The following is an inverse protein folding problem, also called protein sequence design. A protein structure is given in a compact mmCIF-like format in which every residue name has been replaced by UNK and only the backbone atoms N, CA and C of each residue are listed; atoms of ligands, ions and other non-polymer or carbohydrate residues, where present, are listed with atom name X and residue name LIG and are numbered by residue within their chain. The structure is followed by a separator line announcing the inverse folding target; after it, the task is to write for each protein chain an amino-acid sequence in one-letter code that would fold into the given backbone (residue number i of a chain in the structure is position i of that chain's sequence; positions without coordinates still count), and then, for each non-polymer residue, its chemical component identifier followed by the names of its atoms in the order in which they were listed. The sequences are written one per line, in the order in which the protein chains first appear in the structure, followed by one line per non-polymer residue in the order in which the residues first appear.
data_IF_331306952179
#
_entry.id   IF_331306952179
#
_cell.length_a   1.000
_cell.length_b   1.000
_cell.length_c   1.000
_cell.angle_alpha   90.00
_cell.angle_beta   90.00
_cell.angle_gamma   90.00
#
_symmetry.space_group_name_H-M   'P 1'
#
loop_
_entity.id
_entity.type
_entity.pdbx_description
1 polymer ?
#
# COMPACT_ATOMS: atom_id res chain seq x y z
N UNK A 1 84.38 -53.46 46.15
CA UNK A 1 84.68 -52.03 46.88
C UNK A 1 84.94 -51.03 45.46
N UNK A 2 83.80 -49.92 45.60
CA UNK A 2 84.59 -49.03 45.03
C UNK A 2 85.41 -48.43 44.74
N UNK A 3 86.58 -48.54 43.67
CA UNK A 3 87.88 -47.72 43.56
C UNK A 3 87.54 -46.39 43.26
N UNK A 4 88.77 -45.43 44.55
CA UNK A 4 88.96 -44.47 43.84
C UNK A 4 89.33 -43.87 42.88
N UNK A 5 89.04 -42.49 42.23
CA UNK A 5 89.68 -42.01 41.15
C UNK A 5 91.22 -42.42 40.82
N UNK A 6 91.16 -42.85 40.14
CA UNK A 6 92.86 -42.63 39.90
C UNK A 6 93.45 -41.78 38.34
N UNK A 7 94.28 -40.85 38.83
CA UNK A 7 94.79 -39.88 37.93
C UNK A 7 95.38 -40.11 37.06
N UNK A 8 95.24 -41.56 36.70
CA UNK A 8 96.25 -42.39 35.81
C UNK A 8 95.02 -43.03 34.89
N UNK A 9 94.66 -42.29 34.39
CA UNK A 9 93.70 -43.64 33.15
C UNK A 9 94.43 -44.14 32.11
N UNK A 10 94.81 -45.36 32.00
CA UNK A 10 95.64 -46.07 30.47
C UNK A 10 95.06 -45.34 29.35
N UNK A 11 93.95 -44.50 29.15
CA UNK A 11 93.28 -43.80 27.95
C UNK A 11 93.28 -42.56 27.79
N UNK A 12 95.05 -42.05 28.41
CA UNK A 12 95.43 -40.66 28.23
C UNK A 12 96.42 -40.54 26.71
N UNK A 13 95.73 -40.49 25.73
CA UNK A 13 96.86 -40.29 24.86
C UNK A 13 97.87 -38.79 24.99
N UNK A 14 98.79 -38.91 25.32
CA UNK A 14 99.92 -37.55 25.69
C UNK A 14 100.22 -37.13 24.41
N UNK A 15 100.66 -37.61 23.30
CA UNK A 15 100.95 -37.46 21.87
C UNK A 15 99.99 -35.85 21.49
N UNK A 16 98.87 -35.97 21.67
CA UNK A 16 98.01 -34.74 21.50
C UNK A 16 98.24 -33.58 22.70
N UNK A 17 98.67 -33.80 23.77
CA UNK A 17 99.29 -32.33 24.12
C UNK A 17 100.85 -31.79 24.54
N UNK A 18 100.78 -30.41 23.54
CA UNK A 18 102.67 -30.50 23.77
C UNK A 18 103.25 -29.76 25.07
N UNK A 19 102.23 -29.49 25.93
CA UNK A 19 102.62 -28.76 27.06
C UNK A 19 101.48 -29.04 28.12
N UNK A 20 102.35 -28.98 29.20
CA UNK A 20 100.95 -28.64 30.26
C UNK A 20 100.12 -28.46 30.68
N UNK A 21 99.53 -27.26 30.33
CA UNK A 21 98.38 -26.61 30.21
C UNK A 21 97.74 -26.62 28.41
N UNK A 22 98.36 -27.64 27.19
CA UNK A 22 97.74 -27.68 26.23
C UNK A 22 96.25 -28.34 26.07
N UNK A 23 95.35 -27.36 25.08
CA UNK A 23 94.00 -27.78 25.06
C UNK A 23 93.58 -28.22 23.85
N UNK A 24 92.94 -29.02 23.11
CA UNK A 24 92.53 -29.62 21.77
C UNK A 24 92.08 -28.50 21.18
N UNK A 25 91.97 -27.95 20.33
CA UNK A 25 91.35 -27.42 19.37
C UNK A 25 89.78 -28.18 18.91
N UNK A 26 88.21 -27.64 18.54
CA UNK A 26 87.33 -28.47 18.38
C UNK A 26 87.36 -28.93 17.33
N UNK A 27 87.94 -29.21 16.31
CA UNK A 27 88.64 -29.91 15.22
C UNK A 27 89.38 -31.19 15.59
N UNK A 28 89.83 -31.36 16.79
CA UNK A 28 90.50 -32.76 16.71
C UNK A 28 89.75 -33.29 17.87
N UNK A 29 89.55 -32.43 18.76
CA UNK A 29 88.66 -33.59 20.15
C UNK A 29 87.00 -33.76 19.26
N UNK A 30 86.39 -33.38 18.45
CA UNK A 30 84.90 -33.30 18.07
C UNK A 30 85.16 -34.41 16.86
N UNK A 31 84.99 -35.88 16.97
CA UNK A 31 84.33 -36.33 16.23
C UNK A 31 83.25 -38.16 17.31
N UNK A 32 83.76 -37.79 18.47
CA UNK A 32 83.20 -38.43 19.69
C UNK A 32 82.62 -38.00 20.79
N UNK A 33 82.81 -36.79 21.59
CA UNK A 33 82.64 -36.04 22.47
C UNK A 33 83.00 -34.48 22.82
N UNK A 34 81.65 -34.07 22.36
CA UNK A 34 81.94 -33.05 22.94
C UNK A 34 81.28 -32.72 24.51
N UNK A 35 82.17 -32.33 24.85
CA UNK A 35 82.52 -32.01 26.35
C UNK A 35 81.06 -31.85 27.50
N UNK A 36 80.93 -32.80 28.26
CA UNK A 36 79.40 -32.65 28.61
C UNK A 36 79.63 -31.55 29.93
N UNK A 37 79.16 -29.96 29.76
CA UNK A 37 79.55 -29.01 30.39
C UNK A 37 80.74 -27.93 30.02
N UNK A 38 80.88 -27.79 28.80
CA UNK A 38 81.60 -26.94 28.10
C UNK A 38 80.78 -25.80 27.61
N UNK A 39 81.10 -24.59 27.37
CA UNK A 39 80.31 -23.50 26.52
C UNK A 39 80.62 -23.53 25.38
N UNK A 40 80.92 -24.51 24.56
CA UNK A 40 81.48 -24.47 23.36
C UNK A 40 80.35 -24.09 21.94
N UNK A 41 80.12 -23.13 20.93
CA UNK A 41 79.61 -23.13 20.04
C UNK A 41 79.64 -24.02 18.66
N UNK A 42 78.81 -24.26 18.25
CA UNK A 42 78.83 -25.35 16.82
C UNK A 42 78.66 -24.37 16.08
N UNK A 43 78.86 -24.54 14.57
CA UNK A 43 78.41 -24.21 13.46
C UNK A 43 77.41 -24.36 12.49
N UNK A 44 77.23 -25.93 13.22
CA UNK A 44 76.39 -26.67 12.44
C UNK A 44 76.04 -27.53 13.51
N UNK A 45 74.69 -28.45 13.65
CA UNK A 45 74.96 -29.88 14.26
C UNK A 45 73.74 -30.19 13.29
N UNK A 46 73.96 -31.57 13.22
CA UNK A 46 73.14 -32.50 12.10
C UNK A 46 72.97 -33.49 13.19
N UNK A 47 71.45 -34.02 13.43
CA UNK A 47 70.78 -35.08 14.76
C UNK A 47 70.30 -36.28 13.94
N UNK A 48 70.70 -37.31 13.31
CA UNK A 48 70.61 -38.16 12.52
C UNK A 48 68.75 -39.07 13.36
N UNK A 49 68.55 -38.97 14.34
CA UNK A 49 67.30 -39.03 15.55
C UNK A 49 67.11 -38.36 16.37
N UNK A 50 66.59 -38.63 17.42
CA UNK A 50 66.25 -38.02 18.83
C UNK A 50 67.12 -36.86 19.25
N UNK A 51 66.91 -35.56 19.66
CA UNK A 51 67.77 -34.74 20.48
C UNK A 51 67.02 -35.04 21.64
N UNK A 52 67.89 -35.32 22.80
CA UNK A 52 67.52 -35.71 23.95
C UNK A 52 68.32 -34.86 24.58
N UNK A 53 67.71 -33.39 24.84
CA UNK A 53 68.55 -32.25 26.02
C UNK A 53 67.21 -31.61 26.53
N UNK A 54 68.03 -31.03 27.82
CA UNK A 54 67.14 -30.78 29.24
C UNK A 54 66.48 -29.36 28.15
N UNK A 55 66.71 -28.59 27.43
CA UNK A 55 66.52 -27.46 26.95
C UNK A 55 66.53 -27.16 25.66
N UNK A 56 66.00 -26.95 25.33
CA UNK A 56 66.19 -26.62 23.63
C UNK A 56 66.29 -24.78 23.11
N UNK A 57 67.30 -24.12 22.75
CA UNK A 57 67.25 -23.07 22.55
C UNK A 57 67.56 -22.18 21.33
N UNK A 58 66.56 -21.85 20.66
CA UNK A 58 67.12 -21.13 19.28
C UNK A 58 66.59 -19.79 18.94
N UNK A 59 67.94 -19.16 18.72
CA UNK A 59 68.47 -17.88 18.36
C UNK A 59 68.30 -17.33 19.57
N UNK A 60 68.55 -17.48 20.81
CA UNK A 60 68.91 -17.26 22.48
C UNK A 60 67.65 -17.57 22.74
N UNK A 61 66.49 -17.87 22.28
CA UNK A 61 64.91 -18.25 23.30
C UNK A 61 65.29 -20.10 23.72
N UNK A 62 64.73 -20.05 24.74
CA UNK A 62 64.23 -21.29 25.46
C UNK A 62 62.76 -21.76 24.80
N UNK A 63 62.83 -23.06 23.39
CA UNK A 63 61.28 -23.27 23.09
C UNK A 63 60.91 -24.86 24.52
N UNK A 64 60.03 -23.88 24.45
CA UNK A 64 58.20 -24.75 25.50
C UNK A 64 58.27 -25.67 24.54
N UNK A 65 58.94 -27.13 25.01
CA UNK A 65 58.23 -28.55 24.38
C UNK A 65 56.86 -28.99 24.65
N UNK A 66 56.76 -28.62 25.61
CA UNK A 66 55.46 -29.05 26.57
C UNK A 66 54.47 -29.24 25.64
N UNK A 67 54.15 -28.12 24.93
CA UNK A 67 52.30 -28.26 23.85
C UNK A 67 52.43 -29.14 22.51
N UNK A 68 53.84 -29.85 22.15
CA UNK A 68 54.30 -30.58 20.95
C UNK A 68 53.53 -31.77 20.82
N UNK A 69 52.77 -32.38 21.66
CA UNK A 69 51.98 -33.32 21.89
C UNK A 69 50.43 -32.49 21.25
N UNK A 70 50.06 -31.51 21.18
CA UNK A 70 48.95 -31.14 20.81
C UNK A 70 48.81 -30.67 19.32
N UNK A 71 50.50 -30.87 18.53
CA UNK A 71 50.73 -30.28 17.37
C UNK A 71 50.93 -31.21 16.64
N UNK A 72 50.94 -32.57 17.09
CA UNK A 72 51.20 -33.73 16.15
C UNK A 72 50.11 -34.52 15.98
N UNK A 73 50.16 -34.77 14.46
CA UNK A 73 49.22 -35.15 13.58
C UNK A 73 48.13 -33.99 13.56
N UNK A 74 48.34 -32.82 13.57
CA UNK A 74 47.64 -31.66 13.37
C UNK A 74 47.63 -31.59 11.74
N UNK A 75 46.17 -31.59 10.56
CA UNK A 75 45.72 -30.46 9.64
C UNK A 75 45.66 -28.97 9.10
N UNK A 76 46.44 -28.31 9.34
CA UNK A 76 46.46 -26.53 9.16
C UNK A 76 44.60 -26.80 7.89
N UNK A 77 43.94 -26.10 9.16
CA UNK A 77 42.56 -25.67 8.94
C UNK A 77 41.42 -27.10 9.39
N UNK A 78 41.52 -28.15 9.37
CA UNK A 78 41.29 -29.03 10.00
C UNK A 78 41.12 -29.21 11.54
N UNK A 79 40.47 -28.57 12.57
CA UNK A 79 39.97 -28.83 13.98
C UNK A 79 39.95 -30.26 14.17
N UNK A 80 40.89 -31.02 14.80
CA UNK A 80 41.28 -32.37 15.70
C UNK A 80 40.81 -32.37 16.91
N UNK A 81 39.86 -33.14 17.57
CA UNK A 81 39.83 -33.23 18.87
C UNK A 81 41.04 -33.44 19.90
N UNK A 82 40.87 -32.67 20.98
CA UNK A 82 42.23 -32.70 21.83
C UNK A 82 43.90 -32.03 21.37
N UNK A 83 43.36 -31.20 20.49
CA UNK A 83 44.80 -30.73 19.42
C UNK A 83 44.66 -29.09 19.13
N UNK A 84 46.07 -29.13 18.65
CA UNK A 84 46.17 -27.12 18.50
C UNK A 84 44.84 -27.13 17.58
N UNK A 85 44.54 -25.97 17.41
CA UNK A 85 44.01 -25.06 16.44
C UNK A 85 44.72 -24.48 15.40
N UNK A 86 45.02 -24.43 14.46
CA UNK A 86 46.11 -23.73 13.29
C UNK A 86 45.31 -23.85 11.90
N UNK A 87 45.53 -22.27 11.61
CA UNK A 87 44.46 -22.07 10.44
C UNK A 87 45.53 -22.65 9.27
N UNK A 88 44.73 -22.88 7.84
CA UNK A 88 45.45 -23.22 6.61
C UNK A 88 46.05 -21.71 6.01
N UNK A 89 46.44 -22.32 4.62
CA UNK A 89 47.26 -21.09 4.21
C UNK A 89 46.08 -20.06 3.78
N UNK A 90 44.95 -20.05 3.76
CA UNK A 90 43.97 -18.96 3.77
C UNK A 90 42.84 -18.58 4.32
N UNK A 91 43.94 -18.76 6.01
CA UNK A 91 43.24 -18.50 6.95
C UNK A 91 41.87 -19.37 7.73
N UNK A 92 41.11 -20.26 6.74
CA UNK A 92 40.53 -20.47 6.98
C UNK A 92 41.03 -21.93 8.19
N UNK A 93 39.41 -22.18 9.51
CA UNK A 93 39.40 -23.37 9.92
C UNK A 93 37.80 -24.09 9.58
N UNK A 94 37.93 -25.16 9.84
CA UNK A 94 36.51 -26.24 9.98
C UNK A 94 36.94 -27.27 10.95
N UNK A 95 35.42 -27.84 11.25
CA UNK A 95 35.56 -29.17 12.04
C UNK A 95 35.64 -28.92 13.54
N UNK A 96 35.31 -27.26 13.77
CA UNK A 96 34.50 -27.18 15.18
C UNK A 96 33.46 -27.47 15.38
N UNK A 97 33.30 -28.60 15.99
CA UNK A 97 31.63 -28.64 16.47
C UNK A 97 30.65 -27.43 17.61
N UNK A 98 31.24 -27.00 18.18
CA UNK A 98 30.85 -26.14 19.25
C UNK A 98 31.95 -24.61 19.49
N UNK A 99 31.11 -23.86 19.77
CA UNK A 99 32.30 -22.02 19.70
C UNK A 99 31.72 -22.01 21.05
N UNK A 100 32.02 -22.20 22.11
CA UNK A 100 31.60 -21.20 22.93
C UNK A 100 32.44 -19.87 23.59
N UNK A 101 32.55 -18.80 23.80
CA UNK A 101 32.68 -17.54 23.66
C UNK A 101 31.40 -16.14 24.22
N UNK A 102 32.24 -15.65 24.95
CA UNK A 102 31.70 -14.36 25.30
C UNK A 102 31.49 -13.63 24.66
N UNK A 103 31.94 -13.54 22.99
CA UNK A 103 32.25 -12.25 22.27
C UNK A 103 32.75 -12.73 20.53
N UNK A 104 32.19 -12.89 19.82
CA UNK A 104 32.60 -13.71 18.48
C UNK A 104 33.02 -12.04 17.63
N UNK A 105 33.87 -12.11 17.16
CA UNK A 105 34.32 -10.60 16.11
C UNK A 105 34.37 -11.05 14.65
N UNK A 106 33.70 -10.78 14.02
CA UNK A 106 32.83 -11.36 12.44
C UNK A 106 33.44 -9.87 11.38
N UNK A 107 34.62 -9.74 11.17
CA UNK A 107 34.99 -8.47 10.71
C UNK A 107 35.59 -7.62 11.52
N UNK A 108 34.37 -6.67 11.02
CA UNK A 108 34.56 -5.42 12.26
C UNK A 108 32.99 -5.28 13.05
N UNK A 109 32.69 -6.07 13.17
CA UNK A 109 31.32 -6.62 13.42
C UNK A 109 31.41 -7.38 14.95
N UNK A 110 30.66 -6.75 15.64
CA UNK A 110 30.96 -7.41 17.50
C UNK A 110 29.65 -8.40 17.33
N UNK A 111 29.20 -10.10 17.24
CA UNK A 111 28.01 -10.42 17.85
C UNK A 111 28.43 -10.95 19.46
N UNK A 112 27.61 -10.15 19.84
CA UNK A 112 27.30 -10.11 21.58
C UNK A 112 26.34 -10.79 22.04
N UNK A 113 25.71 -11.58 23.04
CA UNK A 113 24.81 -12.29 23.41
C UNK A 113 23.56 -11.91 22.89
N UNK A 114 23.14 -10.44 23.77
CA UNK A 114 22.17 -9.85 23.38
C UNK A 114 21.81 -9.99 21.72
N UNK A 115 22.73 -9.80 20.81
CA UNK A 115 22.11 -10.04 19.48
C UNK A 115 21.65 -11.63 18.83
N UNK A 116 22.90 -12.14 19.39
CA UNK A 116 22.82 -13.39 19.04
C UNK A 116 21.84 -13.92 19.59
N UNK A 117 20.76 -13.62 21.31
CA UNK A 117 19.41 -13.98 21.26
C UNK A 117 18.37 -13.25 20.38
N UNK A 118 18.51 -12.46 19.57
CA UNK A 118 17.34 -11.87 18.42
C UNK A 118 17.13 -12.97 17.54
N UNK A 119 18.33 -14.00 17.13
CA UNK A 119 18.20 -14.73 16.60
C UNK A 119 18.06 -16.30 16.44
N UNK A 120 18.12 -16.81 17.82
CA UNK A 120 17.60 -17.99 18.57
C UNK A 120 16.10 -18.22 18.51
N UNK A 121 15.76 -19.35 18.43
CA UNK A 121 14.38 -19.83 18.30
C UNK A 121 13.50 -19.52 17.77
N UNK A 122 13.68 -18.97 16.42
CA UNK A 122 13.01 -18.47 15.25
C UNK A 122 12.18 -19.34 14.76
N UNK A 123 11.33 -19.27 13.90
CA UNK A 123 10.26 -20.46 13.19
C UNK A 123 10.24 -19.14 12.30
N UNK A 124 10.25 -19.72 10.58
CA UNK A 124 10.57 -18.59 9.67
C UNK A 124 9.31 -18.22 9.45
N UNK A 125 8.94 -16.70 9.10
CA UNK A 125 7.55 -15.97 8.92
C UNK A 125 6.61 -15.88 9.96
N UNK A 126 7.03 -15.73 11.46
CA UNK A 126 6.31 -15.89 12.13
C UNK A 126 6.99 -14.81 13.12
N UNK A 127 6.59 -13.22 13.28
CA UNK A 127 7.35 -12.65 13.90
C UNK A 127 6.84 -13.05 15.29
N UNK A 128 8.08 -12.90 16.08
CA UNK A 128 8.06 -13.54 17.69
C UNK A 128 8.66 -12.00 18.25
N UNK A 129 8.00 -11.61 19.68
CA UNK A 129 8.82 -10.76 20.17
C UNK A 129 10.15 -10.35 20.69
N UNK A 130 10.63 -9.62 20.63
CA UNK A 130 11.86 -9.55 21.00
C UNK A 130 12.79 -10.24 19.82
N UNK A 131 12.61 -10.51 18.97
CA UNK A 131 13.09 -11.53 18.02
C UNK A 131 13.01 -10.40 16.90
N UNK A 132 14.85 -11.26 15.79
CA UNK A 132 14.34 -11.13 14.59
C UNK A 132 13.07 -11.08 13.58
N UNK A 133 12.80 -10.29 12.78
CA UNK A 133 11.65 -10.95 11.68
C UNK A 133 12.88 -11.54 10.71
N UNK A 134 12.03 -13.03 10.25
CA UNK A 134 12.31 -13.52 8.58
C UNK A 134 10.85 -13.67 8.30
N UNK A 135 11.28 -14.03 7.13
CA UNK A 135 10.34 -14.62 5.62
C UNK A 135 9.84 -16.24 6.21
N UNK A 136 9.38 -16.96 5.29
CA UNK A 136 9.38 -18.10 5.24
C UNK A 136 9.25 -18.37 3.79
N UNK A 137 9.55 -19.52 3.39
CA UNK A 137 9.90 -20.20 2.05
C UNK A 137 8.71 -19.60 0.73
N UNK A 138 8.07 -18.83 1.20
CA UNK A 138 6.66 -18.27 0.46
C UNK A 138 6.47 -16.59 0.75
N UNK A 139 7.88 -15.94 1.23
CA UNK A 139 7.91 -14.91 1.54
C UNK A 139 6.89 -14.17 2.43
N UNK A 140 6.32 -14.86 3.53
CA UNK A 140 5.23 -14.22 4.48
C UNK A 140 5.66 -14.07 5.64
N UNK A 141 5.14 -12.93 6.02
CA UNK A 141 5.39 -13.09 7.57
C UNK A 141 3.77 -12.85 8.60
N UNK A 142 3.39 -13.71 9.41
CA UNK A 142 2.77 -13.63 10.68
C UNK A 142 2.46 -12.48 11.72
N UNK A 143 1.96 -12.79 13.10
CA UNK A 143 1.64 -12.83 14.11
C UNK A 143 2.96 -10.98 14.67
N UNK A 144 2.11 -10.16 13.15
CA UNK A 144 2.68 -8.51 13.58
C UNK A 144 1.35 -7.91 14.47
N UNK A 145 1.40 -7.41 15.45
CA UNK A 145 0.62 -7.16 16.33
C UNK A 145 0.57 -5.58 15.80
N UNK A 146 0.97 -4.36 15.06
CA UNK A 146 1.10 -3.40 14.78
C UNK A 146 2.70 -3.02 14.07
N UNK A 147 2.11 -2.11 12.97
CA UNK A 147 3.15 -2.31 12.08
C UNK A 147 2.74 -1.10 11.41
N UNK A 148 3.70 0.31 11.86
CA UNK A 148 4.22 1.48 11.46
C UNK A 148 5.40 1.55 10.61
N UNK A 149 4.68 2.30 9.80
CA UNK A 149 5.65 2.32 8.59
C UNK A 149 5.79 3.66 7.55
N UNK A 150 6.66 4.53 7.30
CA UNK A 150 6.22 5.59 6.16
C UNK A 150 5.48 5.62 5.12
N UNK A 151 5.63 3.85 4.30
CA UNK A 151 4.28 3.72 3.22
C UNK A 151 4.77 1.92 3.41
N UNK A 152 3.42 1.60 2.93
CA UNK A 152 3.28 0.58 2.46
C UNK A 152 2.63 -0.14 1.34
N UNK A 153 3.31 -0.69 0.49
CA UNK A 153 3.27 -1.02 -0.98
C UNK A 153 2.89 -2.29 -1.16
N UNK A 154 1.69 -2.71 -0.97
CA UNK A 154 1.17 -4.10 -0.49
C UNK A 154 -0.01 -4.33 -1.30
N UNK A 155 -0.91 -5.34 -1.56
CA UNK A 155 -2.43 -5.60 -1.42
C UNK A 155 -2.59 -6.27 -0.63
N UNK A 156 -4.05 -5.89 -0.01
CA UNK A 156 -4.51 -6.11 1.00
C UNK A 156 -5.22 -6.94 0.63
N UNK A 157 -5.52 -8.52 1.14
CA UNK A 157 -6.24 -9.55 0.60
C UNK A 157 -7.69 -9.91 0.86
N UNK A 158 -7.60 -9.75 2.34
CA UNK A 158 -8.96 -10.22 3.10
C UNK A 158 -9.90 -9.51 2.54
N UNK A 159 -10.92 -10.15 2.38
CA UNK A 159 -12.51 -9.84 1.99
C UNK A 159 -13.40 -8.92 3.04
N UNK A 160 -13.24 -9.02 3.98
CA UNK A 160 -13.46 -8.35 5.07
C UNK A 160 -12.14 -7.46 5.97
N UNK A 161 -12.73 -5.76 5.97
CA UNK A 161 -11.36 -5.00 6.52
C UNK A 161 -12.22 -4.00 7.46
N UNK A 162 -12.54 -4.75 8.46
CA UNK A 162 -13.48 -3.81 9.49
C UNK A 162 -13.02 -2.82 10.04
N UNK A 163 -11.55 -2.83 10.12
CA UNK A 163 -10.64 -1.94 11.02
C UNK A 163 -10.06 -0.95 9.83
N UNK A 164 -10.29 -0.54 8.84
CA UNK A 164 -9.82 0.34 7.93
C UNK A 164 -10.64 1.60 8.39
N UNK A 165 -10.43 2.04 9.55
CA UNK A 165 -11.20 3.55 9.96
C UNK A 165 -11.00 4.92 9.53
N UNK A 166 -9.73 5.24 8.80
CA UNK A 166 -9.45 6.24 8.08
C UNK A 166 -8.15 5.92 7.17
N UNK A 167 -8.66 6.90 5.78
CA UNK A 167 -7.43 7.07 4.75
C UNK A 167 -6.64 8.29 4.41
N UNK A 168 -6.15 8.70 3.51
CA UNK A 168 -5.84 9.81 3.15
C UNK A 168 -6.91 9.87 2.03
N UNK A 169 -6.11 10.26 0.96
CA UNK A 169 -6.67 10.04 -0.16
C UNK A 169 -6.93 8.44 -0.69
N UNK A 170 -8.12 8.21 -1.31
CA UNK A 170 -8.43 6.89 -1.74
C UNK A 170 -8.02 7.60 -3.31
N UNK A 171 -6.79 6.90 -4.17
CA UNK A 171 -6.97 6.92 -5.51
C UNK A 171 -7.10 5.45 -6.01
N UNK A 172 -7.97 4.92 -7.62
CA UNK A 172 -8.71 3.89 -7.82
C UNK A 172 -8.13 3.79 -9.42
N UNK A 173 -7.28 2.72 -9.85
CA UNK A 173 -6.85 2.96 -11.29
C UNK A 173 -7.61 1.97 -11.96
N UNK A 174 -9.10 1.16 -11.59
CA UNK A 174 -10.22 0.45 -12.23
C UNK A 174 -11.09 1.50 -11.59
N UNK A 175 -11.69 0.30 -10.38
CA UNK A 175 -13.54 0.86 -10.56
C UNK A 175 -13.50 0.82 -8.49
N UNK A 176 -14.33 1.56 -8.43
CA UNK A 176 -15.17 0.96 -7.05
C UNK A 176 -16.49 -0.10 -7.06
N UNK A 177 -16.01 -0.94 -6.59
CA UNK A 177 -17.49 -2.13 -6.76
C UNK A 177 -17.80 -2.45 -5.09
N UNK A 178 -19.14 -2.16 -4.91
CA UNK A 178 -19.62 -2.41 -3.56
C UNK A 178 -20.39 -3.37 -3.52
N UNK A 179 -20.62 -4.40 -3.24
CA UNK A 179 -21.70 -5.73 -3.24
C UNK A 179 -22.19 -5.91 -2.02
N UNK A 180 -23.44 -6.60 -2.00
CA UNK A 180 -24.16 -7.04 -0.63
C UNK A 180 -24.24 -5.54 0.38
N UNK A 181 -23.18 -4.53 0.03
CA UNK A 181 -23.41 -3.09 1.14
C UNK A 181 -24.48 -2.78 1.22
N UNK A 182 -24.86 -2.06 1.98
CA UNK A 182 -26.15 -1.61 2.66
C UNK A 182 -26.25 -0.16 2.09
N UNK A 183 -25.40 0.66 2.15
CA UNK A 183 -24.82 2.21 1.29
C UNK A 183 -23.25 2.63 0.98
N UNK A 184 -23.21 3.80 0.24
CA UNK A 184 -22.40 4.65 0.27
C UNK A 184 -23.09 5.34 1.42
N UNK A 185 -21.83 5.95 2.46
CA UNK A 185 -22.34 7.16 2.99
C UNK A 185 -20.99 8.16 3.37
N UNK A 186 -21.40 9.12 2.72
CA UNK A 186 -20.23 10.18 3.15
C UNK A 186 -20.49 11.33 3.63
N UNK A 187 -20.06 11.65 4.88
CA UNK A 187 -20.36 12.49 6.43
C UNK A 187 -19.48 13.33 6.16
N UNK A 188 -20.11 15.03 5.76
CA UNK A 188 -19.10 15.93 6.46
C UNK A 188 -19.45 16.57 7.36
N UNK A 189 -18.24 16.08 8.55
CA UNK A 189 -19.22 17.08 9.76
C UNK A 189 -18.75 18.11 9.99
N UNK A 190 -17.56 18.78 9.44
CA UNK A 190 -17.38 20.43 9.69
C UNK A 190 -18.28 21.37 9.10
N UNK A 191 -18.88 22.14 9.89
CA UNK A 191 -20.05 22.79 9.95
C UNK A 191 -20.00 24.14 8.34
N UNK A 192 -18.65 24.38 8.41
CA UNK A 192 -18.33 25.43 7.85
C UNK A 192 -17.68 25.48 6.12
N UNK A 193 -18.25 23.59 5.76
CA UNK A 193 -17.64 23.45 4.12
C UNK A 193 -18.52 22.95 3.65
N UNK A 194 -18.18 23.21 2.24
CA UNK A 194 -19.01 23.07 1.13
C UNK A 194 -18.89 21.08 0.58
N UNK A 195 -19.37 20.07 0.52
CA UNK A 195 -19.86 18.81 0.41
C UNK A 195 -19.60 18.90 -1.29
N UNK A 196 -19.35 18.49 -2.15
CA UNK A 196 -19.10 18.36 -3.29
C UNK A 196 -19.28 17.06 -4.31
N UNK A 197 -20.18 16.68 -4.65
CA UNK A 197 -19.73 15.16 -5.30
C UNK A 197 -19.67 15.32 -7.02
N UNK A 198 -18.70 15.52 -7.41
CA UNK A 198 -18.05 15.66 -8.84
C UNK A 198 -18.24 14.44 -9.58
N UNK A 199 -18.99 13.89 -10.54
CA UNK A 199 -18.87 12.94 -11.80
C UNK A 199 -18.55 13.44 -12.62
N UNK A 200 -17.45 13.59 -13.47
CA UNK A 200 -16.65 14.04 -14.64
C UNK A 200 -15.97 12.87 -15.23
N UNK A 201 -15.84 13.25 -16.82
CA UNK A 201 -15.62 12.13 -17.68
C UNK A 201 -15.00 12.61 -18.69
N UNK A 202 -13.48 12.18 -18.98
CA UNK A 202 -13.29 12.97 -20.43
C UNK A 202 -13.34 12.27 -21.53
N UNK A 203 -14.43 11.42 -21.89
CA UNK A 203 -14.84 11.23 -23.28
C UNK A 203 -16.26 10.43 -22.68
N UNK A 204 -16.95 9.84 -23.32
CA UNK A 204 -18.61 9.10 -23.22
C UNK A 204 -19.56 9.68 -22.20
N UNK A 205 -20.84 9.02 -22.09
CA UNK A 205 -21.78 9.23 -21.61
C UNK A 205 -21.41 8.82 -19.94
N UNK A 206 -22.17 9.48 -18.92
CA UNK A 206 -22.32 9.43 -17.56
C UNK A 206 -23.31 9.16 -17.01
N UNK A 207 -23.47 7.89 -16.68
CA UNK A 207 -24.65 7.05 -16.40
C UNK A 207 -25.01 7.14 -14.70
N UNK A 208 -25.85 7.82 -13.80
CA UNK A 208 -26.50 7.87 -12.94
C UNK A 208 -27.55 7.21 -12.26
N UNK A 209 -27.89 5.84 -12.01
CA UNK A 209 -28.95 5.43 -12.45
C UNK A 209 -28.85 3.90 -11.71
N UNK A 210 -29.90 2.97 -11.30
CA UNK A 210 -30.88 1.47 -11.08
C UNK A 210 -30.70 1.09 -12.68
N UNK A 211 -29.67 -0.05 -12.44
CA UNK A 211 -30.14 -0.92 -13.88
C UNK A 211 -30.90 -2.05 -13.52
N UNK A 212 -31.65 -1.61 -12.08
CA UNK A 212 -32.91 -2.78 -11.66
C UNK A 212 -34.13 -2.10 -11.93
N UNK A 213 -35.39 -2.73 -11.91
CA UNK A 213 -36.70 -2.12 -11.83
C UNK A 213 -36.78 -1.18 -10.06
N UNK A 214 -36.20 -0.16 -9.70
CA UNK A 214 -36.16 0.50 -8.36
C UNK A 214 -35.80 1.67 -8.97
N UNK A 215 -36.35 2.55 -8.30
CA UNK A 215 -36.19 3.90 -8.53
C UNK A 215 -34.26 4.58 -7.84
N UNK A 216 -34.27 5.77 -8.27
CA UNK A 216 -33.56 6.20 -8.05
C UNK A 216 -33.62 7.75 -7.59
N UNK A 217 -33.38 8.51 -6.64
CA UNK A 217 -33.76 9.16 -5.81
C UNK A 217 -32.51 10.50 -5.63
N UNK A 218 -32.59 11.65 -5.29
CA UNK A 218 -31.97 12.78 -4.47
C UNK A 218 -32.98 13.22 -3.61
N UNK A 219 -32.11 13.30 -2.00
CA UNK A 219 -32.92 13.79 -0.64
C UNK A 219 -32.62 14.53 -0.68
N UNK A 220 -33.27 15.58 0.69
CA UNK A 220 -33.01 16.38 1.41
C UNK A 220 -34.36 15.80 2.61
N UNK A 221 -33.71 16.41 4.27
CA UNK A 221 -34.09 16.02 5.00
C UNK A 221 -35.11 14.74 5.30
N UNK A 222 -34.49 14.14 4.85
CA UNK A 222 -34.92 12.62 4.56
C UNK A 222 -36.34 12.55 3.57
N UNK A 223 -36.24 13.25 2.65
CA UNK A 223 -37.25 13.30 1.78
C UNK A 223 -36.77 13.28 0.48
N UNK A 224 -37.62 12.67 -0.61
CA UNK A 224 -36.95 12.70 -2.06
C UNK A 224 -37.57 13.86 -2.88
N UNK A 225 -36.41 14.47 -3.25
CA UNK A 225 -36.94 15.98 -3.78
C UNK A 225 -37.04 15.46 -5.52
N UNK A 226 -36.26 15.02 -6.33
CA UNK A 226 -36.05 14.55 -7.69
C UNK A 226 -35.78 12.63 -7.44
N UNK A 227 -37.11 11.90 -7.81
CA UNK A 227 -36.96 10.72 -8.23
C UNK A 227 -37.38 10.00 -9.86
N UNK A 228 -36.41 9.15 -10.37
CA UNK A 228 -36.78 8.64 -11.15
C UNK A 228 -37.49 7.31 -10.71
N UNK A 229 -38.91 7.05 -11.05
CA UNK A 229 -39.43 5.58 -10.81
C UNK A 229 -39.12 4.75 -11.78
N UNK A 230 -39.29 3.55 -11.23
CA UNK A 230 -39.46 2.41 -11.70
C UNK A 230 -39.58 2.43 -13.87
N UNK A 231 -40.65 3.06 -13.96
CA UNK A 231 -41.01 3.14 -15.73
C UNK A 231 -40.23 4.41 -15.91
N UNK A 232 -38.93 4.67 -15.24
CA UNK A 232 -38.16 5.99 -16.06
C UNK A 232 -38.55 7.13 -15.87
N UNK A 233 -39.48 7.38 -15.22
CA UNK A 233 -40.51 8.94 -15.32
C UNK A 233 -39.64 9.29 -14.14
N UNK A 234 -39.43 10.99 -14.57
CA UNK A 234 -38.93 11.65 -13.25
C UNK A 234 -39.53 12.47 -12.54
N UNK A 235 -39.70 12.90 -11.93
CA UNK A 235 -40.68 13.26 -10.50
C UNK A 235 -39.97 14.41 -9.82
N UNK A 236 -39.80 15.73 -10.24
CA UNK A 236 -39.68 16.47 -9.09
C UNK A 236 -40.80 16.68 -8.03
N UNK A 237 -40.81 16.60 -6.72
CA UNK A 237 -42.05 16.79 -6.02
C UNK A 237 -41.19 17.26 -4.56
N UNK A 238 -41.77 18.84 -4.04
CA UNK A 238 -41.96 19.30 -2.82
C UNK A 238 -42.84 18.79 -2.15
N UNK A 239 -42.64 17.85 -1.05
CA UNK A 239 -44.07 17.06 -0.46
C UNK A 239 -44.31 18.19 0.45
N UNK A 240 -44.28 19.39 0.76
CA UNK A 240 -44.68 20.96 1.74
C UNK A 240 -45.59 21.83 0.86
N UNK A 241 -45.06 22.26 -0.27
CA UNK A 241 -46.04 22.97 -0.86
C UNK A 241 -46.45 22.93 -2.22
N UNK A 242 -46.25 21.75 -2.94
CA UNK A 242 -47.15 21.21 -4.48
C UNK A 242 -46.53 22.14 -5.77
N UNK A 243 -45.27 22.68 -5.65
CA UNK A 243 -45.48 22.38 -6.90
C UNK A 243 -44.12 22.61 -8.06
N UNK A 244 -44.23 21.61 -8.57
CA UNK A 244 -43.06 21.70 -10.34
C UNK A 244 -42.83 19.99 -10.78
N UNK A 245 -43.58 19.80 -11.46
CA UNK A 245 -42.95 18.20 -12.37
C UNK A 245 -43.32 18.41 -13.89
N UNK A 246 -42.22 17.58 -14.36
CA UNK A 246 -42.37 17.31 -16.02
C UNK A 246 -42.22 15.83 -16.30
N UNK A 247 -42.40 15.27 -17.33
CA UNK A 247 -43.09 13.74 -17.32
C UNK A 247 -43.02 12.91 -18.51
N UNK A 248 -41.49 12.01 -19.11
CA UNK A 248 -41.46 11.01 -20.28
C UNK A 248 -42.52 10.24 -19.97
N UNK A 249 -42.09 9.25 -20.81
CA UNK A 249 -41.74 9.05 -21.94
C UNK A 249 -42.23 8.74 -23.57
N UNK A 250 -43.82 8.93 -23.72
CA UNK A 250 -44.19 8.63 -25.37
C UNK A 250 -44.73 10.52 -25.05
N UNK A 251 -44.65 11.40 -24.52
CA UNK A 251 -45.73 12.36 -24.62
C UNK A 251 -44.88 13.89 -25.71
N UNK A 252 -45.48 14.42 -26.67
CA UNK A 252 -45.59 15.49 -27.34
C UNK A 252 -45.54 16.64 -26.09
N UNK A 253 -45.55 16.75 -25.48
CA UNK A 253 -45.92 18.18 -23.53
C UNK A 253 -46.20 17.45 -22.77
N UNK A 254 -46.48 17.88 -22.01
CA UNK A 254 -47.44 17.68 -20.79
C UNK A 254 -48.81 17.34 -20.67
N UNK A 255 -48.96 16.18 -21.04
CA UNK A 255 -49.99 15.37 -21.24
C UNK A 255 -50.84 15.08 -19.93
N UNK A 256 -51.59 16.43 -19.75
CA UNK A 256 -52.70 16.35 -18.26
C UNK A 256 -54.16 16.92 -18.97
N UNK A 257 -55.12 16.49 -19.16
CA UNK A 257 -56.00 16.62 -19.71
C UNK A 257 -57.26 17.92 -18.36
N UNK A 258 -55.99 18.53 -17.45
CA UNK A 258 -56.10 19.09 -16.37
C UNK A 258 -55.45 19.75 -15.73
N UNK A 259 -54.00 20.65 -16.82
CA UNK A 259 -52.83 21.28 -16.81
C UNK A 259 -53.61 22.75 -15.81
N UNK A 260 -53.55 22.63 -14.30
CA UNK A 260 -54.07 23.66 -13.80
C UNK A 260 -53.01 25.10 -13.56
N UNK A 261 -53.22 26.11 -14.56
CA UNK A 261 -52.72 26.91 -14.23
C UNK A 261 -53.19 27.69 -12.98
N UNK A 262 -52.13 28.19 -11.93
CA UNK A 262 -52.50 28.58 -10.88
C UNK A 262 -53.82 28.15 -10.10
N UNK A 263 -53.92 26.94 -10.17
CA UNK A 263 -55.51 26.26 -9.35
C UNK A 263 -56.43 26.41 -9.66
N UNK A 264 -56.97 26.88 -10.95
CA UNK A 264 -58.18 26.95 -11.55
C UNK A 264 -57.78 25.80 -12.98
N UNK A 265 -58.89 24.75 -12.80
CA UNK A 265 -59.20 24.21 -13.90
C UNK A 265 -58.53 25.13 -15.26
N UNK A 266 -57.80 24.64 -16.25
CA UNK A 266 -57.88 24.85 -17.63
C UNK A 266 -58.84 24.47 -18.71
N UNK A 267 -59.71 25.11 -19.22
CA UNK A 267 -60.55 23.80 -20.08
C UNK A 267 -59.70 24.11 -21.16
N UNK A 268 -58.81 23.26 -21.80
CA UNK A 268 -58.11 23.16 -22.55
C UNK A 268 -58.51 23.23 -23.87
N UNK A 269 -59.66 22.23 -23.77
CA UNK A 269 -60.75 21.84 -25.18
C UNK A 269 -61.08 23.37 -25.40
N UNK A 270 -61.93 23.93 -24.61
CA UNK A 270 -61.63 25.27 -25.20
C UNK A 270 -60.74 26.22 -26.40
N UNK A 271 -59.62 25.94 -26.35
CA UNK A 271 -58.53 26.18 -26.84
C UNK A 271 -58.09 25.33 -27.85
N UNK A 272 -57.79 24.28 -28.30
CA UNK A 272 -57.34 23.77 -28.69
C UNK A 272 -58.25 23.48 -29.74
N UNK A 273 -57.91 23.20 -31.34
CA UNK A 273 -58.81 22.55 -32.11
C UNK A 273 -59.62 24.15 -33.22
N UNK A 274 -58.75 25.08 -32.38
CA UNK A 274 -59.72 26.33 -33.56
C UNK A 274 -59.07 26.76 -34.77
N UNK A 275 -59.80 26.86 -35.85
CA UNK A 275 -59.15 27.61 -36.68
C UNK A 275 -59.34 28.84 -36.64
N UNK A 276 -58.01 29.65 -36.40
CA UNK A 276 -57.54 31.07 -36.53
C UNK A 276 -58.88 32.25 -37.05
N UNK A 277 -59.59 32.89 -36.25
CA UNK A 277 -60.68 33.86 -37.04
C UNK A 277 -61.85 32.97 -37.51
N UNK A 278 -61.68 31.96 -36.67
CA UNK A 278 -63.28 31.52 -37.14
C UNK A 278 -63.58 31.18 -35.55
N UNK A 279 -65.12 30.90 -35.29
CA UNK A 279 -65.99 30.36 -34.61
C UNK A 279 -65.93 29.30 -34.41
N UNK A 280 -65.75 28.68 -33.38
CA UNK A 280 -65.98 27.07 -33.18
C UNK A 280 -67.07 26.68 -32.24
N UNK A 281 -67.92 25.73 -32.02
CA UNK A 281 -69.13 25.84 -31.15
C UNK A 281 -68.46 25.68 -29.56
N UNK A 282 -68.58 25.90 -28.57
CA UNK A 282 -68.06 26.07 -27.01
C UNK A 282 -66.54 25.98 -26.83
N UNK A 283 -66.02 26.43 -27.84
CA UNK A 283 -64.98 26.62 -27.81
C UNK A 283 -64.19 28.55 -28.12
N UNK A 284 -63.30 29.00 -27.09
CA UNK A 284 -62.63 30.19 -27.19
C UNK A 284 -62.90 31.04 -28.50
N UNK A 285 -63.14 32.20 -28.89
CA UNK A 285 -62.96 33.15 -29.96
C UNK A 285 -61.32 33.49 -30.24
N UNK A 286 -60.45 33.06 -30.88
CA UNK A 286 -59.50 33.66 -31.16
C UNK A 286 -59.14 33.71 -32.88
N UNK A 287 -58.63 35.33 -32.58
CA UNK A 287 -58.44 36.18 -33.50
C UNK A 287 -57.42 35.67 -35.20
N UNK A 288 -57.19 36.32 -35.97
CA UNK A 288 -56.17 36.22 -36.64
C UNK A 288 -55.43 36.87 -37.23
N UNK A 289 -54.47 37.02 -37.46
CA UNK A 289 -53.11 38.18 -37.54
C UNK A 289 -53.88 39.42 -38.48
N UNK A 290 -55.17 39.53 -38.31
CA UNK A 290 -55.73 40.41 -39.47
C UNK A 290 -56.47 41.21 -38.49
N UNK A 291 -56.67 40.92 -36.97
CA UNK A 291 -57.52 40.95 -36.07
C UNK A 291 -59.07 40.45 -36.47
N UNK A 292 -59.44 40.00 -37.81
CA UNK A 292 -60.87 39.68 -38.28
C UNK A 292 -60.84 38.38 -37.46
N UNK A 293 -62.33 38.53 -37.31
CA UNK A 293 -63.26 37.17 -36.57
C UNK A 293 -64.35 36.96 -37.52
N UNK A 294 -64.74 35.60 -37.91
CA UNK A 294 -66.08 35.38 -38.63
C UNK A 294 -66.95 34.46 -37.96
N UNK A 295 -67.75 33.80 -38.53
CA UNK A 295 -69.16 32.57 -37.80
C UNK A 295 -69.40 32.60 -36.44
N UNK A 296 -69.72 34.05 -35.43
CA UNK A 296 -70.40 33.89 -34.75
C UNK A 296 -71.82 34.04 -35.40
N UNK A 297 -72.72 33.48 -34.68
CA UNK A 297 -73.86 33.12 -35.15
C UNK A 297 -74.97 34.13 -34.50
N UNK A 298 -74.65 34.35 -33.03
CA UNK A 298 -75.66 35.36 -32.56
C UNK A 298 -74.44 36.38 -31.61
N UNK A 299 -74.77 37.58 -31.53
CA UNK A 299 -74.05 38.36 -30.79
C UNK A 299 -75.25 39.29 -30.08
N UNK A 300 -75.24 38.79 -28.94
CA UNK A 300 -76.03 39.69 -28.35
C UNK A 300 -75.11 40.69 -27.01
N UNK A 301 -75.47 41.88 -27.47
CA UNK A 301 -74.93 43.32 -26.87
C UNK A 301 -75.98 43.73 -25.81
N UNK A 302 -75.90 43.88 -24.72
CA UNK A 302 -76.26 44.01 -23.42
C UNK A 302 -76.20 45.79 -23.34
N UNK A 303 -75.48 46.11 -24.17
CA UNK A 303 -74.78 47.85 -23.82
C UNK A 303 -75.06 48.22 -24.67
N UNK A 304 -73.90 49.44 -25.38
CA UNK A 304 -73.72 49.97 -26.37
C UNK A 304 -72.49 49.07 -27.35
N UNK A 305 -72.70 48.81 -28.74
CA UNK A 305 -72.06 48.18 -29.70
C UNK A 305 -71.48 49.52 -30.11
N UNK A 306 -70.15 49.89 -30.42
CA UNK A 306 -69.44 50.96 -30.37
C UNK A 306 -68.16 50.20 -31.84
N UNK A 307 -68.59 50.71 -33.06
CA UNK A 307 -67.44 50.27 -33.92
C UNK A 307 -66.30 50.92 -33.71
N UNK A 308 -65.44 51.48 -33.14
CA UNK A 308 -64.23 52.25 -32.94
C UNK A 308 -65.06 53.65 -33.20
N UNK A 309 -64.45 54.98 -32.33
CA UNK A 309 -64.60 55.96 -32.43
C UNK A 309 -63.27 56.73 -33.50
N UNK A 310 -62.28 55.67 -33.70
CA UNK A 310 -61.07 56.08 -34.48
C UNK A 310 -60.07 55.35 -35.59
N UNK A 311 -61.35 54.79 -35.75
CA UNK A 311 -61.39 54.30 -37.56
C UNK A 311 -61.97 55.48 -38.54
N UNK A 312 -61.33 55.52 -39.59
CA UNK A 312 -61.46 56.45 -40.36
C UNK A 312 -63.14 56.11 -41.16
N UNK A 313 -63.88 55.11 -41.08
CA UNK A 313 -64.91 54.99 -41.68
C UNK A 313 -65.43 53.96 -41.09
N UNK A 314 -65.79 53.72 -39.96
CA UNK A 314 -66.41 52.28 -39.15
C UNK A 314 -68.03 52.37 -39.94
N UNK A 315 -67.99 51.00 -40.14
CA UNK A 315 -69.32 50.75 -40.81
C UNK A 315 -69.97 49.52 -40.43
N UNK A 316 -71.24 49.59 -40.06
CA UNK A 316 -72.22 48.00 -39.65
C UNK A 316 -73.21 47.94 -40.87
N UNK A 317 -72.80 46.95 -41.66
CA UNK A 317 -73.85 46.60 -42.53
C UNK A 317 -74.87 45.31 -42.14
N UNK A 318 -76.13 45.60 -41.88
CA UNK A 318 -76.76 44.65 -41.41
C UNK A 318 -78.02 44.62 -42.74
N UNK A 319 -78.63 43.72 -42.66
CA UNK A 319 -79.46 43.12 -43.40
C UNK A 319 -80.93 44.20 -42.80
N UNK A 320 -81.46 43.59 -41.49
CA UNK A 320 -82.65 44.20 -40.85
C UNK A 320 -82.11 44.44 -39.39
N UNK A 321 -82.70 45.91 -39.08
CA UNK A 321 -82.47 46.05 -37.56
C UNK A 321 -84.14 46.54 -37.03
N UNK A 322 -84.05 44.97 -36.05
CA UNK A 322 -85.35 45.06 -35.12
C UNK A 322 -85.54 45.75 -34.18
N UNK A 323 -86.09 47.24 -33.72
CA UNK A 323 -85.46 48.13 -32.80
C UNK A 323 -86.79 47.28 -31.47
N UNK A 324 -86.19 47.40 -30.15
CA UNK A 324 -86.99 47.03 -29.09
C UNK A 324 -87.69 48.39 -29.51
N UNK A 325 -88.95 48.06 -29.91
CA UNK A 325 -90.30 49.31 -29.34
C UNK A 325 -90.75 48.66 -28.36
N UNK A 326 -90.26 48.74 -26.90
CA UNK A 326 -90.74 49.26 -25.61
C UNK A 326 -91.80 49.64 -25.57
N UNK A 327 -92.84 49.21 -25.51
CA UNK A 327 -94.67 49.54 -25.54
C UNK A 327 -94.55 50.47 -24.25
N UNK A 328 -94.84 51.95 -24.61
CA UNK A 328 -94.93 52.99 -24.66
C UNK A 328 -94.50 53.71 -24.59
N UNK A 329 -95.08 55.22 -25.63
CA UNK A 329 -96.06 56.04 -25.59
C UNK A 329 -97.03 56.19 -26.71
#
# INVERSE_FOLDING_TARGET
MSLSPIINSPLFNSSFFNSSNGYLTLTTADQRYLRLGGVGSLSALNVIGNMNCGSLTINGSSLDLSGLGYLSGVTPGAASASKSLILDSCSNISGINSLQTTTLILGSSTLTSTEASYLIGLTTGVAQANKAITVNGSLNVSSINNLSASGITMTIQTAAQPNITSLGNLTLPASLTITNGTTISITNTTSSSSFNVIIQNSGGAQDIGSTTAHQLALRTNGIRRLTISSGGNVTIADTASGLQLDLGSTGTGLNVPNLTFRGTTFPDTYYTGITLGGAVASKAVVLNSTLDYSGLRDLSITKKFIASASVASPSITCNTITGDIGAGS
#
